data_IF_911493319147
#
_entry.id   IF_911493319147
#
_cell.length_a   1.000
_cell.length_b   1.000
_cell.length_c   1.000
_cell.angle_alpha   90.00
_cell.angle_beta   90.00
_cell.angle_gamma   90.00
#
_symmetry.space_group_name_H-M   'P 1'
#
loop_
_entity.id
_entity.type
_entity.pdbx_description
1 polymer ?
#
# COMPACT_ATOMS: atom_id res chain seq x y z
N UNK A 1 -0.57 22.59 -18.88
CA UNK A 1 -0.34 20.72 -19.15
C UNK A 1 1.49 20.67 -19.29
N UNK A 2 1.37 19.83 -18.34
CA UNK A 2 2.74 19.10 -19.39
C UNK A 2 3.17 18.83 -20.42
N UNK A 3 4.07 18.49 -21.46
CA UNK A 3 3.49 18.24 -22.57
C UNK A 3 4.14 16.65 -22.35
N UNK A 4 3.41 15.61 -23.07
CA UNK A 4 3.12 14.09 -22.36
C UNK A 4 2.48 13.36 -21.14
N UNK A 5 1.78 14.63 -20.47
CA UNK A 5 1.31 14.53 -19.14
C UNK A 5 -0.41 15.02 -19.44
N UNK A 6 -1.40 14.13 -18.90
CA UNK A 6 -2.35 14.24 -19.13
C UNK A 6 -3.26 13.98 -17.56
N UNK A 7 -3.90 14.63 -16.90
CA UNK A 7 -5.09 14.69 -15.70
C UNK A 7 -6.13 14.46 -16.30
N UNK A 8 -6.49 13.48 -15.73
CA UNK A 8 -8.67 13.25 -14.99
C UNK A 8 -8.67 12.89 -14.03
N UNK A 9 -9.57 13.93 -13.40
CA UNK A 9 -9.83 13.72 -11.57
C UNK A 9 -11.65 13.60 -12.39
N UNK A 10 -12.06 12.48 -11.35
CA UNK A 10 -13.48 12.21 -11.12
C UNK A 10 -14.05 11.95 -10.01
N UNK A 11 -14.98 12.47 -9.78
CA UNK A 11 -15.78 13.05 -8.56
C UNK A 11 -17.32 12.58 -8.59
N UNK A 12 -17.84 12.10 -7.72
CA UNK A 12 -19.41 11.67 -7.53
C UNK A 12 -19.39 10.87 -6.24
N UNK A 13 -20.99 10.50 -5.91
CA UNK A 13 -21.00 9.24 -5.30
C UNK A 13 -20.45 7.65 -5.68
N UNK A 14 -21.21 7.31 -5.44
CA UNK A 14 -21.03 5.42 -5.74
C UNK A 14 -20.27 5.20 -7.15
N UNK A 15 -20.48 6.19 -8.25
CA UNK A 15 -19.95 6.00 -9.37
C UNK A 15 -19.47 7.29 -9.95
N UNK A 16 -18.10 7.95 -10.06
CA UNK A 16 -17.88 8.75 -10.07
C UNK A 16 -17.35 9.56 -11.72
N UNK A 17 -17.76 11.09 -11.64
CA UNK A 17 -17.77 11.19 -13.30
C UNK A 17 -16.81 12.13 -13.25
N UNK A 18 -16.28 12.02 -14.34
CA UNK A 18 -15.23 13.68 -15.06
C UNK A 18 -15.92 14.91 -14.59
N UNK A 19 -14.82 15.76 -13.45
CA UNK A 19 -15.06 17.01 -13.22
C UNK A 19 -14.97 17.41 -14.38
N UNK A 20 -15.52 18.97 -14.38
CA UNK A 20 -15.73 20.07 -15.52
C UNK A 20 -14.31 20.71 -15.32
N UNK A 21 -13.92 21.19 -16.84
CA UNK A 21 -12.52 21.86 -16.91
C UNK A 21 -12.29 23.13 -15.68
N UNK A 22 -13.42 23.87 -15.26
CA UNK A 22 -13.58 24.98 -14.48
C UNK A 22 -12.99 24.19 -12.77
N UNK A 23 -13.67 23.17 -12.84
CA UNK A 23 -12.77 22.39 -11.47
C UNK A 23 -10.95 22.30 -11.65
N UNK A 24 -10.59 21.81 -12.81
CA UNK A 24 -9.83 21.17 -12.90
C UNK A 24 -8.43 22.48 -13.33
N UNK A 25 -8.95 23.24 -13.49
CA UNK A 25 -8.61 24.99 -13.29
C UNK A 25 -8.79 25.53 -11.88
N UNK A 26 -9.38 25.38 -11.22
CA UNK A 26 -9.00 25.43 -9.89
C UNK A 26 -8.09 24.70 -9.11
N UNK A 27 -7.75 23.15 -9.62
CA UNK A 27 -7.06 22.47 -9.06
C UNK A 27 -5.28 23.28 -9.04
N UNK A 28 -4.72 22.82 -7.58
CA UNK A 28 -3.16 23.50 -7.67
C UNK A 28 -2.68 22.65 -7.49
N UNK A 29 -2.89 21.38 -6.75
CA UNK A 29 -1.63 20.22 -6.10
C UNK A 29 -2.34 19.16 -5.96
N UNK A 30 -1.92 18.22 -6.39
CA UNK A 30 -2.50 17.05 -5.87
C UNK A 30 -1.27 15.54 -5.46
N UNK A 31 -1.68 15.45 -4.20
CA UNK A 31 -1.01 14.45 -3.41
C UNK A 31 -1.89 13.16 -3.09
N UNK A 32 -0.91 12.33 -3.88
CA UNK A 32 -1.34 10.70 -3.61
C UNK A 32 -0.19 9.97 -2.78
N UNK A 33 -0.63 8.97 -2.28
CA UNK A 33 0.30 8.05 -1.06
C UNK A 33 -0.14 7.14 -1.28
N UNK A 34 0.64 6.03 -2.24
CA UNK A 34 0.85 4.80 -2.22
C UNK A 34 2.07 3.74 -0.90
N UNK A 35 1.10 3.22 -0.53
CA UNK A 35 2.05 2.28 0.72
C UNK A 35 1.85 0.68 0.59
N UNK A 36 2.91 0.06 0.82
CA UNK A 36 3.02 -1.41 0.49
C UNK A 36 2.20 -2.21 1.33
N UNK A 37 2.00 -1.30 2.64
CA UNK A 37 0.94 -3.01 3.90
C UNK A 37 -0.17 -1.41 4.06
N UNK A 38 0.12 -0.85 3.87
CA UNK A 38 -1.44 0.77 4.71
C UNK A 38 -2.02 0.95 3.54
N UNK A 39 -3.18 1.56 4.07
CA UNK A 39 -4.36 2.21 2.83
C UNK A 39 -3.24 3.27 2.53
N UNK A 40 -3.49 3.76 1.00
CA UNK A 40 -3.19 4.86 0.25
C UNK A 40 -4.06 6.00 0.73
N UNK A 41 -3.56 6.65 0.48
CA UNK A 41 -4.16 8.11 0.79
C UNK A 41 -3.99 9.65 -0.06
N UNK A 42 -4.93 10.14 -0.39
CA UNK A 42 -4.92 11.22 -1.29
C UNK A 42 -5.21 12.97 -0.67
N UNK A 43 -4.62 13.68 -1.23
CA UNK A 43 -5.17 14.99 -0.84
C UNK A 43 -5.22 16.07 -2.44
N UNK A 44 -6.81 16.94 -2.15
CA UNK A 44 -6.23 17.62 -3.46
C UNK A 44 -6.60 18.97 -2.64
N UNK A 45 -5.79 19.79 -3.66
CA UNK A 45 -6.37 21.69 -2.88
C UNK A 45 -6.42 22.18 -4.32
N UNK A 46 -7.61 22.99 -3.66
CA UNK A 46 -8.50 23.98 -4.62
C UNK A 46 -8.12 25.12 -4.61
N UNK A 47 -8.12 26.15 -5.46
CA UNK A 47 -8.41 27.82 -5.13
C UNK A 47 -9.99 28.21 -5.51
N UNK A 48 -10.74 28.32 -4.40
CA UNK A 48 -11.52 28.77 -4.57
C UNK A 48 -12.22 30.34 -4.65
N UNK A 49 -13.30 30.74 -5.50
CA UNK A 49 -14.06 31.47 -5.42
C UNK A 49 -15.31 31.54 -4.82
N UNK A 50 -15.71 32.82 -5.15
CA UNK A 50 -17.09 33.42 -4.21
C UNK A 50 -18.28 32.47 -5.07
N UNK A 51 -17.96 32.24 -6.12
CA UNK A 51 -18.67 31.57 -7.14
C UNK A 51 -18.41 30.37 -8.11
N UNK A 52 -17.53 29.25 -7.37
CA UNK A 52 -17.18 28.58 -7.32
C UNK A 52 -18.50 26.99 -7.39
N UNK A 53 -18.66 25.82 -8.51
CA UNK A 53 -19.10 25.15 -8.00
C UNK A 53 -18.77 24.07 -7.11
N UNK A 54 -17.75 24.13 -6.90
CA UNK A 54 -17.19 23.11 -5.79
C UNK A 54 -17.28 23.30 -4.29
N UNK A 55 -18.00 24.32 -3.65
CA UNK A 55 -19.06 24.47 -2.78
C UNK A 55 -20.23 23.69 -2.94
N UNK A 56 -20.91 23.84 -3.99
CA UNK A 56 -21.97 22.51 -3.81
C UNK A 56 -21.77 21.26 -3.92
N UNK A 57 -20.78 20.73 -4.18
CA UNK A 57 -20.37 19.42 -4.71
C UNK A 57 -19.64 19.01 -2.97
N UNK A 58 -18.55 19.83 -2.81
CA UNK A 58 -18.65 19.23 -1.48
C UNK A 58 -19.68 19.90 0.12
N UNK A 59 -19.88 20.80 -0.26
CA UNK A 59 -20.70 21.02 1.09
C UNK A 59 -21.89 20.12 1.08
N UNK A 60 -23.03 19.47 -0.18
CA UNK A 60 -23.64 18.52 0.18
C UNK A 60 -22.87 17.19 0.61
N UNK A 61 -21.85 17.02 0.35
CA UNK A 61 -21.13 15.73 0.80
C UNK A 61 -20.56 15.42 2.33
N UNK A 62 -20.62 17.14 3.35
CA UNK A 62 -20.63 16.93 4.31
C UNK A 62 -21.70 16.87 5.19
N UNK A 63 -22.87 17.45 4.17
CA UNK A 63 -24.43 17.36 5.23
C UNK A 63 -25.19 16.15 5.30
N UNK A 64 -24.39 15.06 5.10
CA UNK A 64 -25.20 14.25 5.31
C UNK A 64 -26.18 13.10 4.33
N UNK A 65 -26.30 14.13 3.34
CA UNK A 65 -27.30 13.87 2.08
C UNK A 65 -26.34 13.17 1.19
N UNK A 66 -25.17 12.56 0.95
CA UNK A 66 -24.25 11.49 0.52
C UNK A 66 -23.34 11.08 1.20
N UNK A 67 -23.48 10.03 1.49
CA UNK A 67 -22.93 8.95 2.70
C UNK A 67 -21.30 9.15 2.05
N UNK A 68 -21.08 9.17 0.94
CA UNK A 68 -19.55 8.67 0.37
C UNK A 68 -19.18 9.84 -1.25
N UNK A 69 -18.20 10.58 -0.92
CA UNK A 69 -17.91 11.26 -2.01
C UNK A 69 -16.14 10.34 -2.43
N UNK A 70 -17.08 9.96 -3.63
CA UNK A 70 -15.85 8.80 -4.32
C UNK A 70 -15.27 10.12 -5.30
N UNK A 71 -13.15 9.62 -5.42
CA UNK A 71 -12.77 10.63 -6.09
C UNK A 71 -11.71 9.45 -7.08
N UNK A 72 -11.67 9.90 -7.75
CA UNK A 72 -10.60 8.73 -8.75
C UNK A 72 -10.03 9.58 -9.37
N UNK A 73 -8.31 9.40 -9.34
CA UNK A 73 -7.23 10.18 -10.17
C UNK A 73 -6.36 9.55 -10.80
N UNK A 74 -6.43 10.31 -12.30
CA UNK A 74 -6.05 9.07 -13.31
C UNK A 74 -4.96 9.90 -13.53
N UNK A 75 -3.28 9.80 -14.24
CA UNK A 75 -2.86 10.43 -14.86
C UNK A 75 -2.33 9.27 -16.57
N UNK A 76 -1.87 10.21 -17.14
CA UNK A 76 -1.80 9.88 -18.73
C UNK A 76 0.04 10.08 -18.46
N UNK A 77 0.82 9.24 -18.69
CA UNK A 77 2.47 9.44 -19.35
C UNK A 77 2.45 8.94 -20.41
N UNK A 78 3.13 9.48 -21.19
CA UNK A 78 3.31 8.90 -22.74
C UNK A 78 2.31 8.26 -22.99
N UNK A 79 0.86 8.74 -23.36
CA UNK A 79 -0.09 7.73 -23.86
C UNK A 79 -0.68 6.75 -22.56
N UNK A 80 0.37 6.36 -21.36
CA UNK A 80 0.13 4.84 -20.85
C UNK A 80 -0.89 5.43 -19.79
N UNK A 81 -2.40 5.13 -19.54
CA UNK A 81 -2.88 5.90 -18.17
C UNK A 81 -2.88 4.72 -17.21
N UNK A 82 -2.48 5.77 -15.78
CA UNK A 82 -2.31 4.86 -14.67
C UNK A 82 -3.30 5.52 -13.85
N UNK A 83 -4.15 4.94 -13.15
CA UNK A 83 -5.01 4.94 -11.93
C UNK A 83 -3.85 5.37 -10.71
N UNK A 84 -3.95 6.67 -10.29
CA UNK A 84 -3.16 6.55 -9.45
C UNK A 84 -3.77 6.38 -7.58
N UNK A 85 -5.25 6.40 -7.81
CA UNK A 85 -6.00 6.50 -6.48
C UNK A 85 -7.39 6.06 -7.08
N UNK A 86 -7.73 5.79 -6.09
CA UNK A 86 -9.54 5.23 -6.25
C UNK A 86 -9.96 4.98 -4.79
N UNK A 87 -10.40 5.92 -4.33
CA UNK A 87 -10.72 6.76 -2.83
C UNK A 87 -12.18 7.27 -2.53
N UNK A 88 -11.80 7.34 -1.39
CA UNK A 88 -13.71 7.87 -0.66
C UNK A 88 -12.69 9.22 0.13
N UNK A 89 -13.38 11.08 0.38
CA UNK A 89 -13.26 11.79 0.90
C UNK A 89 -13.81 11.61 2.36
N UNK A 90 -12.74 12.02 3.12
CA UNK A 90 -12.79 11.73 4.45
C UNK A 90 -13.30 13.10 4.74
N UNK A 91 -12.54 13.57 4.85
CA UNK A 91 -12.21 15.36 5.04
C UNK A 91 -12.56 16.24 3.84
N UNK A 92 -12.66 17.01 4.32
CA UNK A 92 -12.26 18.99 3.33
C UNK A 92 -12.44 20.08 4.92
N UNK A 93 -11.48 20.89 4.26
CA UNK A 93 -11.43 21.82 4.79
C UNK A 93 -11.31 23.12 4.22
N UNK A 94 -12.07 24.35 4.39
CA UNK A 94 -11.59 25.68 3.67
C UNK A 94 -10.79 26.51 4.35
N UNK A 95 -9.69 27.22 4.06
CA UNK A 95 -8.69 28.43 4.75
C UNK A 95 -9.20 29.47 3.65
N UNK A 96 -9.40 30.64 4.85
CA UNK A 96 -9.27 31.68 4.36
C UNK A 96 -7.74 32.00 2.77
N UNK A 97 -7.79 32.44 2.02
CA UNK A 97 -6.63 32.64 1.01
C UNK A 97 -5.81 33.67 1.68
N UNK A 98 -4.41 34.13 0.67
CA UNK A 98 -3.68 35.19 1.48
C UNK A 98 -3.82 36.34 0.79
N UNK A 99 -4.69 35.65 -0.81
CA UNK A 99 -5.52 37.41 -1.32
C UNK A 99 -6.89 37.64 -1.28
N UNK A 100 -7.51 38.83 -1.04
CA UNK A 100 -8.66 38.98 -0.92
C UNK A 100 -9.59 38.69 -1.95
N UNK A 101 -10.35 37.82 -1.23
CA UNK A 101 -11.36 36.66 -2.56
C UNK A 101 -11.28 35.95 -2.55
N UNK A 102 -10.16 34.85 -2.70
CA UNK A 102 -10.00 33.27 -2.66
C UNK A 102 -9.43 32.60 -1.22
N UNK A 103 -9.73 31.74 -1.61
CA UNK A 103 -9.73 31.19 -0.47
C UNK A 103 -9.15 29.27 -0.65
N UNK A 104 -8.85 28.81 0.26
CA UNK A 104 -8.03 27.52 -0.30
C UNK A 104 -9.05 26.56 -0.01
N UNK A 105 -9.54 25.33 -0.81
CA UNK A 105 -10.24 24.26 -0.29
C UNK A 105 -9.30 22.82 -0.10
N UNK A 106 -9.04 22.29 0.60
CA UNK A 106 -8.24 20.93 0.82
C UNK A 106 -8.97 19.72 0.99
N UNK A 107 -9.04 18.72 0.48
CA UNK A 107 -9.91 17.64 0.44
C UNK A 107 -8.80 16.63 1.06
N UNK A 108 -8.96 16.02 1.77
CA UNK A 108 -8.54 14.52 2.03
C UNK A 108 -9.35 13.28 2.10
N UNK A 109 -8.53 12.33 1.61
CA UNK A 109 -9.31 10.99 1.49
C UNK A 109 -8.57 10.07 1.48
N UNK A 110 -9.21 8.08 1.62
CA UNK A 110 -8.49 7.00 1.99
C UNK A 110 -8.63 6.31 0.64
N UNK A 111 -7.91 5.61 0.40
CA UNK A 111 -8.88 4.46 -0.33
C UNK A 111 -9.96 3.58 -0.42
N UNK A 112 -10.31 2.53 -1.23
CA UNK A 112 -12.16 2.38 -0.31
C UNK A 112 -11.36 1.03 0.47
N UNK A 113 -10.37 0.89 1.02
CA UNK A 113 -10.63 0.04 2.40
C UNK A 113 -11.49 1.05 3.28
N UNK A 114 -11.28 2.58 3.20
CA UNK A 114 -12.01 2.83 4.27
C UNK A 114 -13.55 2.53 4.29
N UNK A 115 -14.44 2.72 2.90
CA UNK A 115 -15.53 2.10 3.40
C UNK A 115 -16.05 1.12 4.07
N UNK A 116 -15.09 -0.26 4.00
CA UNK A 116 -15.21 -1.29 4.72
C UNK A 116 -14.74 -0.94 6.57
N UNK A 117 -14.57 0.26 6.55
CA UNK A 117 -14.31 0.52 7.94
C UNK A 117 -15.43 1.45 9.19
N UNK A 118 -16.64 1.68 7.78
CA UNK A 118 -18.12 2.54 8.58
C UNK A 118 -19.01 1.95 9.70
N UNK A 119 -18.94 0.12 9.03
CA UNK A 119 -20.28 -0.18 9.96
C UNK A 119 -19.58 -1.26 10.70
N UNK A 120 -19.84 -1.58 11.98
CA UNK A 120 -19.35 -2.50 12.86
C UNK A 120 -20.50 -4.04 11.93
N UNK A 121 -19.79 -5.47 12.19
CA UNK A 121 -20.42 -6.06 11.48
C UNK A 121 -20.30 -7.32 12.50
N UNK A 122 -20.11 -7.02 13.77
CA UNK A 122 -19.84 -7.96 14.54
C UNK A 122 -20.92 -8.94 15.58
N UNK A 123 -20.39 -9.93 15.64
CA UNK A 123 -21.48 -11.27 15.43
C UNK A 123 -22.15 -12.20 14.49
N UNK A 124 -21.68 -11.83 13.16
CA UNK A 124 -22.12 -12.55 12.11
C UNK A 124 -21.45 -13.40 12.17
N UNK A 125 -22.14 -15.07 12.24
CA UNK A 125 -21.32 -16.14 12.11
C UNK A 125 -21.42 -17.32 10.74
N UNK A 126 -19.61 -17.81 11.02
CA UNK A 126 -18.93 -18.52 9.66
C UNK A 126 -19.36 -19.81 10.08
N UNK A 127 -20.03 -20.18 10.18
CA UNK A 127 -19.98 -21.85 9.95
C UNK A 127 -19.33 -22.86 9.03
N UNK A 128 -18.61 -23.75 9.44
CA UNK A 128 -17.96 -24.13 8.66
C UNK A 128 -17.02 -23.77 7.23
N UNK A 129 -16.42 -22.44 7.49
CA UNK A 129 -16.09 -21.27 6.61
C UNK A 129 -14.58 -21.19 6.37
N UNK A 130 -13.89 -21.71 6.04
CA UNK A 130 -12.54 -21.21 6.04
C UNK A 130 -12.41 -20.16 5.64
N UNK A 131 -11.03 -19.58 5.82
CA UNK A 131 -10.48 -17.78 6.70
C UNK A 131 -10.42 -17.34 5.03
N UNK A 132 -10.33 -18.46 4.14
CA UNK A 132 -10.03 -17.51 2.61
C UNK A 132 -12.13 -17.41 2.07
N UNK A 133 -12.70 -18.32 2.39
CA UNK A 133 -13.96 -18.20 2.52
C UNK A 133 -14.96 -16.65 3.45
N UNK A 134 -14.62 -16.63 4.25
CA UNK A 134 -14.68 -15.41 5.36
C UNK A 134 -14.36 -14.14 4.67
N UNK A 135 -13.57 -13.76 4.27
CA UNK A 135 -12.88 -13.12 3.62
C UNK A 135 -13.39 -12.68 1.76
N UNK A 136 -13.88 -13.48 1.23
CA UNK A 136 -14.25 -13.35 -0.47
C UNK A 136 -15.50 -13.11 0.09
N UNK A 137 -16.55 -13.90 1.29
CA UNK A 137 -17.81 -13.28 1.74
C UNK A 137 -17.75 -11.60 2.35
N UNK A 138 -16.55 -11.39 3.09
CA UNK A 138 -17.11 -9.87 3.06
C UNK A 138 -16.41 -9.23 2.20
N UNK A 139 -15.66 -9.66 0.91
CA UNK A 139 -15.49 -8.62 0.06
C UNK A 139 -16.55 -8.39 -0.75
N UNK A 140 -17.25 -9.47 -0.74
CA UNK A 140 -18.66 -9.60 -1.68
C UNK A 140 -19.44 -8.46 -1.71
N UNK A 141 -19.57 -7.81 -0.44
CA UNK A 141 -20.42 -6.51 -0.08
C UNK A 141 -19.89 -5.20 -0.76
N UNK A 142 -19.29 -5.31 -1.05
CA UNK A 142 -18.34 -4.08 -1.99
C UNK A 142 -18.12 -4.37 -3.13
N UNK A 143 -18.58 -5.52 -3.93
CA UNK A 143 -18.27 -5.43 -5.24
C UNK A 143 -19.07 -4.44 -6.49
N UNK A 144 -20.41 -3.89 -5.27
CA UNK A 144 -21.36 -2.51 -6.23
C UNK A 144 -20.10 -1.45 -6.71
N UNK A 145 -18.98 -1.09 -6.13
CA UNK A 145 -18.12 -0.32 -5.61
C UNK A 145 -16.80 -0.48 -7.31
N UNK A 146 -17.04 -1.89 -7.62
CA UNK A 146 -15.83 -2.28 -8.36
C UNK A 146 -14.74 -2.91 -7.91
N UNK A 147 -14.87 -3.22 -6.91
CA UNK A 147 -13.75 -3.88 -5.79
C UNK A 147 -13.68 -5.79 -6.03
N UNK A 148 -12.57 -5.87 -7.02
CA UNK A 148 -12.30 -7.39 -7.29
C UNK A 148 -11.81 -7.66 -6.35
N UNK A 149 -12.20 -9.31 -5.85
CA UNK A 149 -11.18 -10.27 -5.01
C UNK A 149 -10.31 -10.71 -5.48
N UNK A 150 -8.64 -10.64 -5.17
CA UNK A 150 -7.90 -11.13 -5.06
C UNK A 150 -7.12 -12.22 -4.35
N UNK A 151 -7.32 -12.96 -3.93
CA UNK A 151 -7.24 -13.66 -2.91
C UNK A 151 -6.13 -14.93 -3.18
N UNK A 152 -4.79 -15.19 -2.52
CA UNK A 152 -4.67 -15.93 -2.25
C UNK A 152 -4.46 -17.14 -1.32
N UNK A 153 -4.50 -18.49 -2.03
CA UNK A 153 -5.09 -19.23 -0.38
C UNK A 153 -4.02 -19.72 0.46
N UNK A 154 -4.31 -19.75 1.77
CA UNK A 154 -3.31 -20.25 2.47
C UNK A 154 -3.06 -21.53 2.17
N UNK A 155 -1.63 -21.72 2.89
CA UNK A 155 -1.18 -23.40 3.04
C UNK A 155 -2.10 -24.13 4.12
N UNK A 156 -3.02 -23.25 5.09
CA UNK A 156 -3.53 -23.39 6.32
C UNK A 156 -4.94 -23.27 5.88
N UNK A 157 -5.45 -25.10 5.53
CA UNK A 157 -6.57 -25.64 5.60
C UNK A 157 -7.20 -25.58 7.68
N UNK A 158 -7.62 -24.69 7.66
CA UNK A 158 -8.61 -24.63 9.12
C UNK A 158 -10.17 -24.63 8.43
N UNK A 159 -11.11 -25.34 8.45
CA UNK A 159 -12.66 -25.19 8.26
C UNK A 159 -12.97 -25.26 9.97
N UNK A 160 -13.39 -24.50 10.76
CA UNK A 160 -14.10 -25.07 12.01
C UNK A 160 -15.12 -26.37 11.64
N UNK A 161 -14.84 -27.40 12.22
CA UNK A 161 -16.12 -27.88 12.49
C UNK A 161 -17.47 -26.74 13.43
N UNK A 162 -18.30 -27.10 12.43
CA UNK A 162 -19.65 -26.02 13.56
C UNK A 162 -20.02 -26.83 14.69
N UNK A 163 -19.95 -27.82 15.19
CA UNK A 163 -19.88 -28.52 16.38
C UNK A 163 -18.51 -28.55 17.24
N UNK A 164 -17.17 -28.32 16.81
CA UNK A 164 -16.31 -27.72 17.74
C UNK A 164 -16.30 -26.08 17.76
N UNK A 165 -16.56 -25.34 16.96
CA UNK A 165 -16.11 -23.77 16.82
C UNK A 165 -16.91 -23.32 15.99
N UNK A 166 -17.84 -22.15 15.80
CA UNK A 166 -18.22 -21.23 14.86
C UNK A 166 -17.72 -19.98 14.90
N UNK A 167 -16.72 -19.72 13.59
CA UNK A 167 -16.03 -18.00 14.39
C UNK A 167 -16.74 -17.16 13.87
N UNK A 168 -16.99 -16.09 14.57
CA UNK A 168 -17.73 -15.06 14.61
C UNK A 168 -16.91 -13.82 13.90
N UNK A 169 -17.45 -13.15 13.26
CA UNK A 169 -16.86 -11.41 13.49
C UNK A 169 -16.56 -10.71 14.46
N UNK A 170 -15.44 -10.15 14.74
CA UNK A 170 -15.35 -9.19 15.55
C UNK A 170 -15.45 -7.56 15.05
N UNK A 171 -15.67 -6.50 15.14
CA UNK A 171 -15.33 -5.58 14.83
C UNK A 171 -15.68 -5.20 13.18
N UNK A 172 -15.42 -4.34 12.75
CA UNK A 172 -16.06 -3.82 11.48
C UNK A 172 -14.99 -4.34 10.43
N UNK A 173 -15.39 -4.50 9.23
CA UNK A 173 -14.78 -5.68 7.89
C UNK A 173 -13.52 -5.14 7.59
N UNK A 174 -12.96 -3.99 7.58
CA UNK A 174 -11.41 -3.61 7.63
C UNK A 174 -10.42 -4.36 8.08
N UNK A 175 -10.56 -4.48 10.05
CA UNK A 175 -10.20 -4.95 10.97
C UNK A 175 -10.39 -6.71 10.86
N UNK A 176 -11.30 -7.23 10.52
CA UNK A 176 -11.53 -8.23 10.53
C UNK A 176 -10.93 -9.03 9.27
N UNK A 177 -11.07 -8.52 7.76
CA UNK A 177 -10.09 -8.93 7.34
C UNK A 177 -8.61 -9.22 7.50
N UNK A 178 -7.88 -7.83 7.91
CA UNK A 178 -6.60 -7.48 8.12
C UNK A 178 -5.99 -8.34 9.08
N UNK A 179 -7.06 -8.24 10.49
CA UNK A 179 -6.77 -9.64 11.42
C UNK A 179 -6.51 -10.99 10.80
N UNK A 180 -7.49 -11.81 9.90
CA UNK A 180 -7.52 -12.77 9.06
C UNK A 180 -6.27 -12.99 8.29
N UNK A 181 -5.97 -11.86 8.01
CA UNK A 181 -4.66 -11.57 7.31
C UNK A 181 -3.24 -12.13 7.85
N UNK A 182 -3.32 -11.14 8.94
CA UNK A 182 -1.91 -11.29 10.23
C UNK A 182 -2.15 -12.52 10.80
N UNK A 183 -3.23 -13.14 11.49
CA UNK A 183 -3.56 -14.59 11.83
C UNK A 183 -2.69 -15.64 10.56
N UNK A 184 -2.38 -15.45 9.48
CA UNK A 184 -1.78 -16.16 8.23
C UNK A 184 -0.55 -15.71 7.82
N UNK A 185 0.22 -15.00 8.13
CA UNK A 185 1.43 -14.09 8.02
C UNK A 185 0.76 -13.46 6.24
N UNK A 186 -0.04 -13.22 6.40
CA UNK A 186 -0.84 -12.55 4.79
C UNK A 186 -0.88 -10.72 5.17
N UNK A 187 -0.79 -9.74 3.93
CA UNK A 187 -1.42 -8.45 4.44
C UNK A 187 -2.81 -8.59 3.29
N UNK A 188 -3.12 -7.41 3.19
CA UNK A 188 -4.42 -6.96 3.36
C UNK A 188 -4.24 -5.33 3.04
N UNK A 189 -4.61 -4.89 1.06
CA UNK A 189 -4.57 -3.73 0.68
C UNK A 189 -5.36 -3.42 -0.61
N UNK A 190 -6.09 -2.40 -0.81
CA UNK A 190 -6.50 -1.91 -1.77
C UNK A 190 -5.41 -1.54 -3.21
N UNK A 191 -5.53 -1.75 -4.21
CA UNK A 191 -4.93 -1.20 -5.55
C UNK A 191 -5.76 -1.19 -6.56
N UNK A 192 -5.62 0.37 -6.97
CA UNK A 192 -6.75 0.63 -8.44
C UNK A 192 -6.19 -0.26 -8.93
N UNK A 193 -7.23 -0.75 -10.42
CA UNK A 193 -6.88 -1.64 -11.80
C UNK A 193 -6.69 -0.36 -12.92
N UNK A 194 -6.69 -1.45 -13.66
CA UNK A 194 -6.02 -0.53 -15.10
C UNK A 194 -7.02 0.46 -15.45
N UNK A 195 -8.23 -0.02 -15.36
CA UNK A 195 -9.68 0.86 -15.55
C UNK A 195 -9.95 1.81 -14.29
N UNK A 196 -10.29 3.28 -14.44
CA UNK A 196 -10.98 4.17 -13.35
C UNK A 196 -12.11 3.33 -13.11
N UNK A 197 -12.38 3.28 -11.42
CA UNK A 197 -13.50 2.37 -10.94
C UNK A 197 -13.87 1.06 -10.78
N UNK A 198 -12.30 0.24 -11.29
CA UNK A 198 -11.72 -1.06 -11.03
C UNK A 198 -10.92 -1.33 -10.08
N UNK A 199 -11.21 -1.59 -8.85
CA UNK A 199 -10.11 -1.86 -7.86
C UNK A 199 -9.86 -3.37 -7.45
N UNK A 200 -8.53 -3.57 -7.03
CA UNK A 200 -8.03 -5.33 -6.50
C UNK A 200 -7.99 -4.97 -4.65
N UNK A 201 -8.90 -5.86 -4.31
CA UNK A 201 -8.73 -6.25 -2.82
C UNK A 201 -7.86 -7.56 -2.94
N UNK A 202 -6.60 -7.18 -2.89
CA UNK A 202 -5.36 -8.09 -2.33
C UNK A 202 -5.55 -8.89 -1.14
N UNK A 203 -5.92 -9.81 -1.49
CA UNK A 203 -5.53 -10.88 0.41
C UNK A 203 -4.36 -12.10 0.30
N UNK A 204 -3.19 -11.83 0.59
CA UNK A 204 -1.92 -12.62 0.36
C UNK A 204 -1.02 -12.74 0.76
N UNK A 205 0.26 -13.44 0.94
CA UNK A 205 1.53 -12.79 1.60
C UNK A 205 2.00 -11.64 0.75
N UNK A 206 3.11 -11.34 1.35
CA UNK A 206 3.87 -10.40 0.47
C UNK A 206 4.77 -10.32 -0.29
N UNK A 207 4.92 -10.07 -1.46
CA UNK A 207 5.18 -10.95 -2.55
C UNK A 207 6.58 -9.90 -3.07
N UNK A 208 7.51 -10.02 -2.78
CA UNK A 208 9.04 -9.24 -3.27
C UNK A 208 9.80 -10.03 -4.45
N UNK A 209 9.10 -10.65 -5.32
CA UNK A 209 9.59 -11.13 -6.29
C UNK A 209 8.64 -10.46 -7.46
N UNK A 210 9.24 -10.64 -9.02
CA UNK A 210 8.48 -10.42 -9.82
C UNK A 210 9.95 -10.10 -11.05
N UNK A 211 9.42 -9.10 -12.06
CA UNK A 211 9.80 -8.39 -12.96
C UNK A 211 9.80 -6.96 -12.49
N UNK A 212 11.54 -6.46 -12.65
CA UNK A 212 11.44 -5.21 -12.08
C UNK A 212 11.70 -3.58 -12.77
N UNK A 213 10.88 -3.16 -12.31
CA UNK A 213 10.43 -1.58 -13.26
C UNK A 213 11.83 -1.06 -13.35
N UNK A 214 11.73 -0.44 -14.53
CA UNK A 214 12.91 0.55 -14.98
C UNK A 214 13.38 1.15 -14.13
N UNK A 215 15.20 1.04 -13.95
CA UNK A 215 15.88 0.79 -13.15
C UNK A 215 16.13 2.99 -13.06
N UNK A 216 16.11 2.93 -11.58
CA UNK A 216 16.69 4.53 -11.03
C UNK A 216 18.45 4.81 -11.20
N UNK A 217 18.47 5.37 -11.74
CA UNK A 217 19.83 6.33 -12.32
C UNK A 217 20.23 7.32 -11.33
N UNK A 218 21.37 6.61 -10.60
CA UNK A 218 21.99 7.94 -9.37
C UNK A 218 23.32 8.41 -10.17
N UNK A 219 23.59 9.23 -10.44
CA UNK A 219 25.22 10.13 -10.86
C UNK A 219 25.78 9.20 -11.94
N UNK A 220 24.95 9.32 -13.15
CA UNK A 220 24.87 8.71 -14.57
C UNK A 220 25.08 9.83 -15.32
N UNK A 221 25.44 11.48 -15.14
CA UNK A 221 25.17 11.91 -16.03
C UNK A 221 23.94 12.09 -17.05
N UNK A 222 24.50 11.99 -17.97
CA UNK A 222 23.02 12.32 -19.34
C UNK A 222 21.67 11.21 -18.77
N UNK A 223 22.40 10.22 -18.18
CA UNK A 223 20.95 8.97 -17.92
C UNK A 223 20.69 8.89 -16.53
N UNK A 224 21.21 10.07 -15.52
CA UNK A 224 20.51 10.47 -14.40
C UNK A 224 19.16 10.78 -14.44
N UNK A 225 17.92 10.20 -13.49
CA UNK A 225 16.70 9.49 -13.71
C UNK A 225 16.35 10.22 -12.19
N UNK A 226 17.05 9.99 -11.42
CA UNK A 226 16.80 10.85 -10.02
C UNK A 226 17.09 12.16 -9.76
N UNK A 227 16.40 12.99 -9.21
CA UNK A 227 16.71 14.60 -8.46
C UNK A 227 17.39 14.28 -7.37
N UNK A 228 17.12 13.13 -6.20
CA UNK A 228 17.84 13.08 -5.52
C UNK A 228 17.83 11.83 -4.54
N UNK A 229 18.57 11.38 -4.00
CA UNK A 229 18.58 9.85 -3.13
C UNK A 229 19.44 9.59 -2.17
N UNK A 230 19.30 9.80 -1.09
CA UNK A 230 19.86 9.08 -0.14
C UNK A 230 19.92 7.49 0.23
N UNK A 231 20.86 7.00 1.35
CA UNK A 231 20.36 5.75 1.67
C UNK A 231 21.00 5.46 3.33
N UNK A 232 20.23 4.31 3.78
CA UNK A 232 20.65 4.20 5.02
C UNK A 232 20.83 2.96 5.21
N UNK A 233 21.78 2.54 5.95
CA UNK A 233 21.80 1.53 6.63
C UNK A 233 21.60 1.04 8.07
N UNK A 234 20.29 0.27 8.56
CA UNK A 234 20.11 0.33 10.01
C UNK A 234 20.46 -0.86 10.58
N UNK A 235 21.94 -1.30 10.95
CA UNK A 235 22.08 -2.79 11.42
C UNK A 235 21.17 -3.30 12.73
N UNK A 236 20.62 -1.93 13.51
CA UNK A 236 20.12 -2.70 14.53
C UNK A 236 18.66 -2.96 14.80
N UNK A 237 18.15 -2.42 13.25
CA UNK A 237 16.52 -3.07 13.23
C UNK A 237 16.26 -4.68 13.00
N UNK A 238 17.50 -5.27 12.76
CA UNK A 238 16.97 -6.99 12.32
C UNK A 238 16.51 -7.32 14.08
N UNK A 239 15.58 -8.20 13.77
CA UNK A 239 15.19 -9.12 14.91
C UNK A 239 15.04 -10.44 14.63
N UNK A 240 15.61 -11.40 15.33
CA UNK A 240 15.58 -12.86 14.95
C UNK A 240 13.98 -13.03 15.63
N UNK A 241 12.65 -13.17 15.25
CA UNK A 241 12.08 -13.69 15.77
C UNK A 241 12.12 -15.68 15.79
N UNK A 242 11.58 -15.86 17.30
CA UNK A 242 11.31 -17.23 17.66
C UNK A 242 10.17 -17.30 18.25
N UNK A 243 10.13 -18.32 17.58
CA UNK A 243 8.40 -19.38 18.04
C UNK A 243 8.75 -20.48 19.23
N UNK A 244 7.89 -20.16 20.62
CA UNK A 244 8.43 -20.98 21.20
C UNK A 244 7.07 -22.11 21.38
N UNK A 245 7.29 -23.56 20.92
CA UNK A 245 6.37 -24.51 21.33
C UNK A 245 6.29 -25.05 22.50
N UNK A 246 5.54 -25.72 22.92
CA UNK A 246 5.59 -26.45 23.88
C UNK A 246 5.66 -27.51 23.62
N UNK A 247 6.61 -28.74 23.73
CA UNK A 247 6.37 -30.36 23.96
C UNK A 247 4.93 -30.89 24.66
N UNK A 248 3.93 -31.21 24.07
CA UNK A 248 3.35 -32.05 24.49
C UNK A 248 3.25 -32.57 25.89
N UNK A 249 4.35 -33.55 25.86
CA UNK A 249 4.58 -34.65 27.11
C UNK A 249 5.35 -33.72 28.69
N UNK A 250 6.22 -33.10 28.10
CA UNK A 250 7.03 -32.38 28.92
C UNK A 250 6.61 -31.00 29.47
N UNK A 251 5.53 -30.63 28.41
CA UNK A 251 5.55 -29.33 28.58
C UNK A 251 6.67 -28.27 28.46
N UNK A 252 7.79 -28.76 28.40
CA UNK A 252 9.34 -27.86 28.14
C UNK A 252 8.97 -26.94 27.08
N UNK A 253 9.39 -25.48 27.05
CA UNK A 253 9.53 -25.24 26.12
C UNK A 253 10.35 -24.64 24.94
N UNK A 254 10.31 -25.40 23.58
CA UNK A 254 11.46 -25.42 22.73
C UNK A 254 11.26 -24.18 21.64
N UNK A 255 12.37 -23.40 21.93
CA UNK A 255 12.38 -21.69 21.08
C UNK A 255 12.62 -22.45 19.45
N UNK A 256 12.34 -22.03 18.88
CA UNK A 256 12.30 -22.58 16.86
C UNK A 256 12.39 -21.33 16.72
N UNK A 257 13.96 -21.10 15.86
CA UNK A 257 14.32 -19.61 15.39
C UNK A 257 13.52 -19.64 14.32
N UNK A 258 13.08 -18.53 13.34
CA UNK A 258 12.37 -18.64 12.35
C UNK A 258 13.45 -17.71 10.93
N UNK A 259 13.72 -18.35 9.63
CA UNK A 259 14.41 -17.70 8.87
C UNK A 259 13.71 -16.41 8.81
N UNK A 260 14.51 -15.09 7.77
CA UNK A 260 13.62 -14.17 7.18
C UNK A 260 13.90 -14.56 5.70
N UNK A 261 14.31 -15.18 5.23
CA UNK A 261 13.99 -15.64 3.86
C UNK A 261 13.08 -16.31 3.38
N UNK A 262 12.54 -16.12 2.46
CA UNK A 262 11.67 -16.98 2.00
C UNK A 262 11.53 -17.23 0.33
N UNK A 263 11.03 -17.74 0.01
CA UNK A 263 10.77 -18.24 -1.73
C UNK A 263 10.21 -16.77 -2.54
N UNK A 264 9.09 -16.37 -1.52
CA UNK A 264 8.77 -15.23 -1.87
C UNK A 264 9.23 -13.61 -1.50
N UNK A 265 10.06 -14.06 -0.61
CA UNK A 265 11.09 -12.45 -0.12
C UNK A 265 12.14 -13.43 -0.49
N UNK A 266 13.15 -13.27 -1.56
CA UNK A 266 14.52 -13.76 -1.69
C UNK A 266 15.17 -13.00 -0.58
N UNK A 267 16.60 -13.04 -0.40
CA UNK A 267 17.74 -11.83 -0.53
C UNK A 267 18.00 -11.20 -1.49
N UNK A 268 17.54 -10.12 -1.79
CA UNK A 268 18.32 -8.73 -2.02
C UNK A 268 19.57 -7.98 -2.30
N UNK A 269 19.77 -8.47 -1.35
CA UNK A 269 21.39 -7.83 -0.63
C UNK A 269 22.12 -9.12 -0.07
N UNK A 270 23.33 -9.62 -0.63
CA UNK A 270 24.52 -10.61 0.03
C UNK A 270 24.68 -10.61 1.39
N UNK A 271 25.13 -8.93 2.49
CA UNK A 271 25.13 -8.70 3.31
C UNK A 271 24.21 -8.48 4.32
N UNK A 272 23.35 -9.82 4.93
CA UNK A 272 22.61 -8.93 5.59
C UNK A 272 23.05 -8.81 6.84
N UNK A 273 21.96 -7.39 7.92
CA UNK A 273 22.92 -7.29 9.06
C UNK A 273 22.58 -8.26 10.05
N UNK A 274 23.32 -8.81 11.09
CA UNK A 274 23.38 -9.87 12.37
C UNK A 274 21.95 -9.33 13.32
N UNK A 275 21.72 -10.24 13.51
CA UNK A 275 20.21 -9.93 14.52
C UNK A 275 20.61 -10.00 15.69
N UNK A 276 20.75 -8.43 16.78
CA UNK A 276 21.48 -8.14 17.51
C UNK A 276 19.90 -8.78 19.04
N UNK A 277 18.41 -8.80 18.35
CA UNK A 277 17.89 -8.80 19.19
C UNK A 277 16.49 -10.06 18.96
N UNK A 278 16.43 -10.76 20.30
CA UNK A 278 15.14 -11.79 20.12
C UNK A 278 13.89 -11.29 19.96
N UNK A 279 13.01 -11.73 18.98
CA UNK A 279 11.72 -11.24 19.52
C UNK A 279 10.84 -12.82 19.31
N UNK A 280 10.85 -12.76 20.71
CA UNK A 280 9.72 -14.00 20.57
C UNK A 280 8.16 -13.74 20.63
N UNK A 281 7.53 -14.15 19.83
CA UNK A 281 6.38 -14.58 19.69
C UNK A 281 5.45 -14.92 20.40
N UNK A 282 4.68 -13.16 21.11
CA UNK A 282 3.61 -13.88 22.13
C UNK A 282 2.24 -14.05 20.73
N UNK A 283 1.59 -15.00 22.11
CA UNK A 283 0.68 -15.52 21.98
C UNK A 283 0.47 -17.24 20.83
N UNK A 284 1.51 -17.64 21.07
CA UNK A 284 2.18 -18.78 20.06
C UNK A 284 1.71 -20.28 20.94
N UNK A 285 1.42 -20.24 22.20
CA UNK A 285 0.42 -21.21 23.03
C UNK A 285 -1.09 -21.19 22.65
N UNK A 286 -1.64 -20.32 21.55
CA UNK A 286 -3.21 -20.70 20.95
C UNK A 286 -3.03 -20.82 19.54
N UNK A 287 -1.63 -20.72 19.19
CA UNK A 287 -1.60 -20.96 17.33
C UNK A 287 -1.39 -22.58 17.06
N UNK A 288 -1.72 -23.17 16.18
CA UNK A 288 -1.09 -24.46 15.58
C UNK A 288 0.35 -23.82 15.49
N UNK A 289 0.98 -25.09 15.21
CA UNK A 289 2.76 -25.05 15.36
C UNK A 289 3.34 -24.62 13.80
N UNK A 290 1.76 -25.24 12.77
CA UNK A 290 2.28 -24.05 11.60
C UNK A 290 2.13 -22.67 11.00
N UNK A 291 0.52 -22.13 12.06
CA UNK A 291 0.38 -21.01 12.24
C UNK A 291 1.12 -20.38 12.86
N UNK A 292 2.09 -20.75 13.84
CA UNK A 292 3.12 -19.94 14.37
C UNK A 292 4.11 -19.89 13.63
N UNK A 293 4.54 -21.20 12.59
CA UNK A 293 6.17 -20.93 12.31
C UNK A 293 5.49 -19.34 10.70
N UNK A 294 4.38 -19.62 9.86
CA UNK A 294 3.79 -18.80 9.17
C UNK A 294 3.80 -17.32 9.69
N UNK A 295 3.63 -17.04 10.31
CA UNK A 295 3.69 -15.58 11.31
C UNK A 295 4.75 -15.50 11.66
N UNK A 296 5.36 -16.17 11.99
CA UNK A 296 6.93 -15.76 12.02
C UNK A 296 7.82 -15.54 10.98
N UNK A 297 7.75 -16.56 10.30
CA UNK A 297 7.83 -16.11 8.54
C UNK A 297 7.69 -14.79 8.11
N UNK A 298 6.70 -14.07 7.98
CA UNK A 298 6.13 -12.89 7.55
C UNK A 298 6.53 -11.88 8.63
N UNK A 299 6.75 -11.94 10.07
CA UNK A 299 7.26 -11.04 10.68
C UNK A 299 8.88 -10.87 10.56
N UNK A 300 9.34 -11.75 10.69
CA UNK A 300 11.47 -12.15 9.97
C UNK A 300 11.21 -11.04 8.56
N UNK A 301 10.39 -11.71 7.74
CA UNK A 301 10.47 -10.76 6.55
C UNK A 301 10.34 -9.40 6.73
N UNK A 302 9.26 -8.62 7.59
CA UNK A 302 9.25 -7.41 7.99
C UNK A 302 10.48 -6.86 8.42
N UNK A 303 10.65 -7.66 9.49
CA UNK A 303 12.27 -7.00 10.23
C UNK A 303 13.46 -7.28 8.94
N UNK A 304 13.46 -8.04 8.49
CA UNK A 304 14.41 -8.10 7.31
C UNK A 304 15.16 -6.95 6.93
N UNK A 305 14.48 -5.74 6.53
CA UNK A 305 14.68 -4.88 5.87
C UNK A 305 15.41 -3.70 6.41
N UNK A 306 16.84 -3.53 6.48
CA UNK A 306 17.65 -3.21 6.83
C UNK A 306 18.45 -2.00 5.87
N UNK A 307 18.80 -2.29 4.98
CA UNK A 307 18.26 -0.57 3.97
C UNK A 307 17.68 -0.08 3.69
N UNK A 308 17.60 1.38 3.94
CA UNK A 308 15.91 2.17 3.32
C UNK A 308 16.80 3.64 2.43
N UNK A 309 16.56 2.96 0.71
CA UNK A 309 16.76 4.72 0.14
C UNK A 309 14.86 5.12 -0.27
N UNK A 310 15.76 6.61 -0.05
CA UNK A 310 14.73 7.37 0.01
C UNK A 310 15.15 8.43 -0.82
N UNK A 311 14.47 8.69 -2.21
CA UNK A 311 14.59 10.16 -2.93
C UNK A 311 13.46 10.41 -3.93
N UNK A 312 13.55 11.30 -4.47
CA UNK A 312 12.47 11.79 -5.69
C UNK A 312 13.11 11.99 -6.99
N UNK A 313 12.41 12.05 -7.71
CA UNK A 313 12.07 11.41 -9.39
C UNK A 313 11.09 12.58 -9.62
N UNK A 314 11.61 13.00 -11.05
CA UNK A 314 10.62 13.94 -12.15
C UNK A 314 10.16 12.89 -13.01
N UNK A 315 8.84 12.52 -12.75
CA UNK A 315 7.96 11.78 -13.78
C UNK A 315 8.65 11.68 -15.34
N UNK A 316 8.28 12.88 -15.86
CA UNK A 316 8.69 13.37 -17.28
C UNK A 316 10.17 12.91 -17.75
N UNK A 317 11.24 12.75 -16.41
CA UNK A 317 12.62 12.47 -16.81
C UNK A 317 13.10 10.82 -16.78
N UNK A 318 11.91 10.34 -15.84
CA UNK A 318 11.88 9.05 -15.53
C UNK A 318 10.84 8.20 -16.60
N UNK A 319 10.18 8.57 -17.51
CA UNK A 319 9.15 8.31 -18.85
C UNK A 319 8.14 7.40 -17.99
N UNK A 320 8.34 7.16 -16.67
CA UNK A 320 6.67 6.42 -16.70
C UNK A 320 6.56 6.67 -14.99
N UNK A 321 5.62 6.31 -14.50
CA UNK A 321 5.33 6.05 -13.30
C UNK A 321 5.87 4.99 -12.26
N UNK A 322 6.14 5.42 -11.66
CA UNK A 322 7.01 4.64 -10.40
C UNK A 322 5.61 3.79 -9.40
N UNK A 323 5.51 2.58 -9.29
CA UNK A 323 4.49 1.95 -8.97
C UNK A 323 5.05 1.49 -7.62
N UNK A 324 4.54 1.63 -6.42
CA UNK A 324 4.40 0.92 -4.92
C UNK A 324 4.25 -0.58 -5.26
N UNK A 325 4.78 -1.90 -4.12
CA UNK A 325 4.58 -3.08 -3.94
C UNK A 325 5.26 -3.85 -4.97
N UNK A 326 5.91 -3.33 -5.95
CA UNK A 326 7.35 -3.74 -7.10
C UNK A 326 8.74 -3.94 -6.24
N UNK A 327 9.38 -4.51 -7.30
CA UNK A 327 10.26 -4.08 -7.37
C UNK A 327 10.93 -2.96 -8.73
N UNK A 328 12.46 -2.65 -8.02
CA UNK A 328 13.30 -1.49 -8.43
C UNK A 328 14.62 -1.81 -8.74
N UNK A 329 15.44 -1.42 -9.96
CA UNK A 329 17.03 -1.16 -9.99
C UNK A 329 17.41 0.10 -9.77
N UNK A 330 18.77 0.10 -8.73
CA UNK A 330 19.38 1.16 -8.20
C UNK A 330 20.92 0.78 -8.83
N UNK A 331 21.08 2.02 -9.58
CA UNK A 331 22.74 2.24 -10.45
C UNK A 331 23.36 3.33 -10.14
N UNK A 332 24.24 3.83 -9.82
CA UNK A 332 25.24 4.59 -9.63
C UNK A 332 25.36 5.02 -8.08
N UNK A 333 24.52 4.35 -7.22
CA UNK A 333 25.09 4.63 -5.86
C UNK A 333 26.00 4.61 -5.13
N UNK A 334 27.14 2.87 -6.01
CA UNK A 334 28.09 2.31 -5.73
C UNK A 334 27.65 1.23 -5.06
N UNK A 335 28.54 0.43 -5.13
CA UNK A 335 28.76 -1.34 -4.91
C UNK A 335 27.99 -1.76 -3.60
N UNK A 336 28.04 -0.92 -2.74
CA UNK A 336 26.83 -0.99 -1.30
C UNK A 336 25.42 -0.99 -1.27
N UNK A 337 25.43 -0.21 -2.66
CA UNK A 337 23.82 0.20 -2.75
C UNK A 337 23.53 -0.05 -3.91
N UNK A 338 24.08 -0.46 -4.96
CA UNK A 338 23.52 -0.62 -6.20
C UNK A 338 22.98 -2.26 -6.12
N UNK A 339 21.44 -2.65 -7.05
CA UNK A 339 21.13 -3.56 -6.89
C UNK A 339 19.39 -3.26 -6.96
N UNK A 340 18.22 -4.72 -6.89
CA UNK A 340 17.35 -4.61 -6.89
C UNK A 340 16.87 -3.92 -5.19
N UNK A 341 15.73 -3.57 -5.50
CA UNK A 341 14.50 -2.79 -4.14
C UNK A 341 13.41 -3.02 -4.25
N UNK A 342 12.98 -3.69 -3.00
CA UNK A 342 11.18 -3.31 -3.09
C UNK A 342 10.48 -2.14 -3.03
N UNK A 343 9.93 -1.27 -3.69
CA UNK A 343 9.02 -0.31 -3.51
C UNK A 343 8.07 -0.02 -2.43
N UNK A 344 8.65 0.56 -1.31
CA UNK A 344 7.47 0.08 0.03
C UNK A 344 6.57 1.29 -0.12
N UNK A 345 6.88 2.86 -0.11
CA UNK A 345 6.07 4.23 -0.74
C UNK A 345 6.23 4.63 -1.87
N UNK A 346 5.46 5.51 -2.44
CA UNK A 346 5.25 6.21 -3.25
C UNK A 346 4.17 7.40 -2.98
N UNK A 347 4.52 9.00 -3.02
CA UNK A 347 4.05 9.90 -2.74
C UNK A 347 4.35 10.57 -4.35
N UNK A 348 2.77 10.60 -4.64
CA UNK A 348 2.55 11.54 -6.14
C UNK A 348 2.89 12.93 -5.66
N UNK A 349 3.44 14.06 -6.52
CA UNK A 349 3.47 15.64 -6.10
C UNK A 349 2.73 15.83 -7.43
N UNK A 350 1.87 16.38 -7.90
CA UNK A 350 1.20 16.56 -8.94
C UNK A 350 0.89 18.55 -9.02
N UNK A 351 1.62 19.47 -9.88
CA UNK A 351 1.84 20.89 -9.83
C UNK A 351 1.33 20.74 -10.75
N UNK A 352 0.42 22.10 -11.24
CA UNK A 352 0.70 22.73 -12.89
C UNK A 352 2.69 22.93 -13.00
N UNK A 353 2.63 22.16 -13.74
CA UNK A 353 3.89 22.22 -14.65
C UNK A 353 5.05 21.56 -14.50
N UNK A 354 4.63 20.70 -12.99
CA UNK A 354 5.23 19.69 -12.33
C UNK A 354 4.88 18.33 -12.13
N UNK A 355 5.57 16.96 -12.28
CA UNK A 355 5.04 15.66 -11.90
C UNK A 355 5.99 15.21 -10.93
N UNK A 356 6.52 14.90 -9.74
CA UNK A 356 7.17 14.64 -8.98
C UNK A 356 6.69 13.16 -8.09
N UNK A 357 7.95 12.31 -7.52
CA UNK A 357 7.38 11.33 -6.83
C UNK A 357 8.22 11.07 -6.09
N UNK A 358 8.17 11.09 -4.65
CA UNK A 358 9.25 10.96 -3.89
C UNK A 358 8.90 9.31 -3.39
N UNK A 359 9.84 8.75 -3.31
CA UNK A 359 10.04 7.11 -3.20
C UNK A 359 10.70 6.93 -1.89
N UNK A 360 10.41 5.67 -1.15
CA UNK A 360 11.08 4.57 -0.20
C UNK A 360 10.87 3.17 -0.55
N UNK A 361 12.56 3.13 -0.75
CA UNK A 361 12.79 1.33 -1.06
C UNK A 361 13.36 0.67 0.05
N UNK A 362 12.76 -0.44 -0.06
CA UNK A 362 13.70 -1.61 0.90
C UNK A 362 14.56 -2.55 0.75
N UNK A 363 15.83 -2.89 1.51
CA UNK A 363 16.28 -3.86 1.13
C UNK A 363 16.42 -4.60 1.99
N UNK A 364 17.18 -5.75 2.45
CA UNK A 364 17.54 -6.66 3.65
C UNK A 364 18.94 -6.92 3.62
N UNK A 365 19.60 -6.06 2.44
CA UNK A 365 21.39 -6.21 2.84
C UNK A 365 21.96 -5.52 2.02
N UNK A 366 23.20 -5.33 2.23
CA UNK A 366 24.07 -4.41 1.16
C UNK A 366 25.04 -5.23 0.10
N UNK A 367 25.76 -4.95 -0.74
CA UNK A 367 25.54 -5.50 -1.41
C UNK A 367 24.99 -5.88 -2.77
N UNK A 368 24.66 -6.12 -4.12
CA UNK A 368 23.40 -6.74 -4.86
C UNK A 368 23.67 -8.00 -5.09
N UNK A 369 22.46 -8.99 -4.71
CA UNK A 369 22.68 -10.68 -5.29
C UNK A 369 22.81 -10.83 -6.86
N UNK A 370 22.53 -9.47 -7.50
CA UNK A 370 22.45 -9.42 -9.30
C UNK A 370 24.25 -9.18 -9.63
N UNK A 371 24.68 -9.61 -10.30
CA UNK A 371 25.81 -8.76 -10.80
C UNK A 371 25.28 -7.64 -11.89
N UNK A 372 24.81 -7.59 -12.59
CA UNK A 372 23.87 -6.43 -13.17
C UNK A 372 22.82 -6.59 -13.02
N UNK A 373 22.15 -5.29 -12.39
CA UNK A 373 20.74 -4.44 -12.42
C UNK A 373 20.40 -4.46 -14.50
N UNK A 374 19.19 -4.68 -14.13
CA UNK A 374 18.59 -4.58 -15.98
C UNK A 374 18.19 -3.24 -15.83
N UNK A 375 18.05 -2.55 -17.14
CA UNK A 375 17.94 -1.45 -17.58
C UNK A 375 16.21 -0.92 -17.39
#
# INVERSE_FOLDING_TARGET
MLNGIQMSLMIGPAVPVPVSQDVLDALQSIRVTTRAREASGFQLTFRLSTRSPLHTVFLLAGGGAIPMVRVVVVVTVNGTPNVLIDGVMTHHEISPGSDAGHATLTITGEDLTRVMDYIDFSGIPYPAMPVEGRVLLVLAKYAVLGIIPKIIPSIMFDVPLPTQRIPRQVGKDLAYVRKLADDVGYVFYMEPGPVPGMNFAYWGPEIKVGVPQPALNVDMDAHTNVEAMSFRFAADNKKLPVVVIQQQETHAPIPIPIPDITPLNPPLGLIPPIPKDIAPLTMSAKLSPVQAVLIGLAKAARSSDAVTGTGTLSVLRYGRVLKARGLVGVRGAGTAFDGLYYVDEVTHNIKRGEYKQDFTLKRNGLISTLQAVPA
#
